data_IF_696849527515
#
_entry.id   IF_696849527515
#
_cell.length_a   1.000
_cell.length_b   1.000
_cell.length_c   1.000
_cell.angle_alpha   90.00
_cell.angle_beta   90.00
_cell.angle_gamma   90.00
#
_symmetry.space_group_name_H-M   'P 1'
#
loop_
_entity.id
_entity.type
_entity.pdbx_description
1 polymer ?
#
# COMPACT_ATOMS: atom_id res chain seq x y z
N UNK A 1 19.20 116.28 20.87
CA UNK A 1 19.61 115.46 22.09
C UNK A 1 19.76 113.73 21.39
N UNK A 2 20.75 113.47 20.62
CA UNK A 2 20.62 111.85 20.81
C UNK A 2 20.91 111.20 21.72
N UNK A 3 20.27 110.09 21.76
CA UNK A 3 20.76 109.00 22.26
C UNK A 3 20.16 107.93 21.19
N UNK A 4 21.52 106.82 20.64
CA UNK A 4 20.85 105.51 20.26
C UNK A 4 21.16 104.52 21.78
N UNK A 5 20.25 103.39 21.21
CA UNK A 5 20.94 102.04 21.46
C UNK A 5 19.77 101.39 20.88
N UNK A 6 19.24 99.82 20.87
CA UNK A 6 20.46 98.85 20.45
C UNK A 6 20.10 97.31 19.51
N UNK A 7 20.13 97.30 18.47
CA UNK A 7 19.86 96.25 17.53
C UNK A 7 19.55 94.92 18.28
N UNK A 8 19.27 94.03 18.91
CA UNK A 8 19.07 92.77 19.53
C UNK A 8 18.81 91.72 18.30
N UNK A 9 20.10 91.33 17.78
CA UNK A 9 19.84 90.16 16.54
C UNK A 9 19.42 88.90 17.56
N UNK A 10 18.39 87.88 17.87
CA UNK A 10 17.73 87.01 17.98
C UNK A 10 18.91 85.89 17.48
N UNK A 11 19.80 85.41 16.95
CA UNK A 11 19.93 83.87 16.41
C UNK A 11 19.24 82.88 16.83
N UNK A 12 18.15 82.58 15.44
CA UNK A 12 17.73 80.73 15.75
C UNK A 12 18.42 79.94 16.26
N UNK A 13 18.19 78.91 16.95
CA UNK A 13 18.87 77.61 16.72
C UNK A 13 19.07 76.46 15.39
N UNK A 14 19.70 76.48 14.63
CA UNK A 14 19.69 75.52 13.36
C UNK A 14 20.24 74.17 14.21
N UNK A 15 18.87 73.95 14.13
CA UNK A 15 18.83 72.22 14.57
C UNK A 15 19.61 71.14 13.44
N UNK A 16 20.91 70.86 13.92
CA UNK A 16 21.65 70.15 13.46
C UNK A 16 20.83 68.72 13.32
N UNK A 17 20.12 68.73 12.04
CA UNK A 17 19.43 66.70 11.72
C UNK A 17 20.62 65.93 11.80
N UNK A 18 21.16 65.39 12.38
CA UNK A 18 21.79 64.30 13.02
C UNK A 18 21.44 63.29 12.64
N UNK A 19 22.35 62.88 11.59
CA UNK A 19 22.77 61.11 11.07
C UNK A 19 21.32 60.22 11.47
N UNK A 20 20.11 60.24 11.08
CA UNK A 20 19.41 59.15 11.00
C UNK A 20 19.26 57.87 10.12
N UNK A 21 19.97 58.15 8.73
CA UNK A 21 19.64 57.49 7.89
C UNK A 21 20.12 56.26 7.96
N UNK A 22 21.14 56.17 8.46
CA UNK A 22 21.54 53.99 8.35
C UNK A 22 20.82 53.33 9.20
N UNK A 23 20.32 53.51 10.56
CA UNK A 23 19.10 53.14 10.66
C UNK A 23 17.83 52.55 10.00
N UNK A 24 17.60 53.29 10.01
CA UNK A 24 16.11 53.49 8.79
C UNK A 24 16.26 52.50 8.07
N UNK A 25 17.44 52.33 7.08
CA UNK A 25 17.60 51.44 6.21
C UNK A 25 18.29 50.19 6.77
N UNK A 26 18.74 50.07 7.64
CA UNK A 26 19.07 48.63 8.34
C UNK A 26 17.82 47.90 8.39
N UNK A 27 16.89 49.13 9.58
CA UNK A 27 15.43 48.08 9.69
C UNK A 27 14.51 48.24 8.44
N UNK A 28 14.76 48.86 7.45
CA UNK A 28 14.01 48.57 6.15
C UNK A 28 14.30 47.17 5.42
N UNK A 29 15.60 47.61 5.41
CA UNK A 29 16.39 45.99 4.84
C UNK A 29 15.93 44.38 6.01
N UNK A 30 15.86 44.85 7.04
CA UNK A 30 15.45 43.54 7.82
C UNK A 30 13.72 43.15 8.11
N UNK A 31 13.17 44.27 7.66
CA UNK A 31 11.91 44.01 7.33
C UNK A 31 11.60 43.31 5.95
N UNK A 32 12.05 43.63 5.25
CA UNK A 32 12.31 42.87 3.72
C UNK A 32 12.54 41.76 3.52
N UNK A 33 13.93 41.59 4.26
CA UNK A 33 14.83 40.12 4.72
C UNK A 33 13.36 39.16 5.07
N UNK A 34 12.77 39.68 6.53
CA UNK A 34 11.77 38.86 7.32
C UNK A 34 10.37 38.96 6.45
N UNK A 35 9.97 39.60 5.55
CA UNK A 35 8.54 39.55 4.88
C UNK A 35 9.16 38.32 3.82
N UNK A 36 10.37 38.58 3.14
CA UNK A 36 10.87 37.70 2.09
C UNK A 36 10.64 36.30 2.41
N UNK A 37 11.30 36.39 3.38
CA UNK A 37 11.58 34.57 4.32
C UNK A 37 10.36 33.94 4.18
N UNK A 38 9.18 34.69 4.82
CA UNK A 38 7.81 34.39 5.57
C UNK A 38 7.30 33.73 3.77
N UNK A 39 7.54 35.33 2.64
CA UNK A 39 6.69 34.74 1.69
C UNK A 39 6.70 33.79 1.11
N UNK A 40 8.54 33.78 1.27
CA UNK A 40 9.56 32.06 0.66
C UNK A 40 8.33 31.00 0.94
N UNK A 41 8.90 31.14 1.99
CA UNK A 41 7.94 29.50 3.49
C UNK A 41 6.29 29.58 2.80
N UNK A 42 5.69 30.60 2.94
CA UNK A 42 4.08 30.13 2.24
C UNK A 42 4.22 29.75 1.15
N UNK A 43 4.95 30.48 -0.25
CA UNK A 43 5.05 29.68 -1.86
C UNK A 43 5.36 28.27 -1.38
N UNK A 44 6.25 28.00 -0.86
CA UNK A 44 7.07 26.69 -0.72
C UNK A 44 5.73 25.61 -0.12
N UNK A 45 5.20 25.90 1.16
CA UNK A 45 3.99 25.20 1.62
C UNK A 45 2.78 25.25 1.02
N UNK A 46 2.12 26.24 -0.44
CA UNK A 46 1.51 25.94 -0.78
C UNK A 46 1.79 25.35 -2.24
N UNK A 47 3.00 25.22 -2.83
CA UNK A 47 3.69 24.54 -3.77
C UNK A 47 3.34 23.06 -3.28
N UNK A 48 3.75 22.76 -2.08
CA UNK A 48 4.23 21.17 -1.61
C UNK A 48 2.45 20.81 -1.49
N UNK A 49 1.73 21.77 -0.78
CA UNK A 49 -0.08 21.36 -0.46
C UNK A 49 -0.42 21.30 -1.91
N UNK A 50 -0.09 21.80 -2.88
CA UNK A 50 -0.74 21.63 -4.10
C UNK A 50 -0.43 19.98 -5.02
N UNK A 51 0.74 20.06 -4.75
CA UNK A 51 1.50 18.83 -5.18
C UNK A 51 1.37 17.38 -4.79
N UNK A 52 0.95 17.53 -3.25
CA UNK A 52 0.33 16.47 -2.72
C UNK A 52 -1.49 16.44 -2.93
N UNK A 53 -2.24 17.60 -2.69
CA UNK A 53 -3.53 17.61 -3.47
C UNK A 53 -3.70 16.53 -4.96
N UNK A 54 -2.84 17.29 -5.57
CA UNK A 54 -3.12 16.40 -7.20
C UNK A 54 -2.31 14.93 -7.05
N UNK A 55 -1.44 14.98 -6.42
CA UNK A 55 -1.46 13.57 -6.14
C UNK A 55 -2.31 12.30 -5.66
N UNK A 56 -3.35 12.94 -4.77
CA UNK A 56 -4.50 12.30 -3.94
C UNK A 56 -5.60 12.09 -4.82
N UNK A 57 -6.04 13.08 -5.55
CA UNK A 57 -6.62 13.14 -6.57
C UNK A 57 -6.53 12.06 -7.52
N UNK A 58 -5.27 11.92 -8.02
CA UNK A 58 -4.95 11.10 -9.12
C UNK A 58 -5.56 9.68 -8.30
N UNK A 59 -5.09 8.96 -7.52
CA UNK A 59 -5.07 7.62 -6.81
C UNK A 59 -6.56 7.57 -6.51
N UNK A 60 -7.37 8.97 -5.67
CA UNK A 60 -8.77 8.60 -6.14
C UNK A 60 -9.06 8.29 -7.04
N UNK A 61 -8.66 8.80 -8.31
CA UNK A 61 -9.46 8.81 -9.72
C UNK A 61 -9.03 7.18 -10.43
N UNK A 62 -7.56 6.75 -9.85
CA UNK A 62 -7.27 5.59 -10.19
C UNK A 62 -7.81 4.53 -9.51
N UNK A 63 -8.42 4.46 -8.42
CA UNK A 63 -9.01 3.43 -7.04
C UNK A 63 -10.43 3.80 -7.85
N UNK A 64 -11.21 4.71 -8.69
CA UNK A 64 -12.54 4.36 -8.81
C UNK A 64 -12.63 3.64 -9.98
N UNK A 65 -11.68 3.84 -11.53
CA UNK A 65 -11.39 3.62 -12.33
C UNK A 65 -11.20 2.09 -11.95
N UNK A 66 -9.93 1.25 -11.38
CA UNK A 66 -9.70 0.15 -10.81
C UNK A 66 -11.30 -0.50 -10.36
N UNK A 67 -11.85 0.32 -9.73
CA UNK A 67 -13.35 -0.57 -9.06
C UNK A 67 -14.60 -0.77 -10.54
N UNK A 68 -14.51 -0.27 -11.31
CA UNK A 68 -14.90 0.40 -12.99
C UNK A 68 -14.63 -1.13 -13.09
N UNK A 69 -13.25 -1.15 -13.83
CA UNK A 69 -12.62 -2.42 -14.24
C UNK A 69 -13.19 -3.43 -13.55
N UNK A 70 -13.26 -4.11 -11.99
CA UNK A 70 -13.72 -4.88 -11.55
C UNK A 70 -15.23 -5.39 -11.51
N UNK A 71 -15.91 -3.98 -11.85
CA UNK A 71 -17.50 -4.27 -12.40
C UNK A 71 -17.76 -4.75 -13.52
N UNK A 72 -16.89 -4.03 -14.64
CA UNK A 72 -16.84 -4.56 -15.99
C UNK A 72 -16.29 -6.43 -16.09
N UNK A 73 -15.41 -6.65 -15.29
CA UNK A 73 -14.94 -7.77 -15.42
C UNK A 73 -15.96 -8.80 -14.85
N UNK A 74 -16.95 -8.75 -13.87
CA UNK A 74 -17.90 -9.21 -12.78
C UNK A 74 -19.03 -9.23 -14.59
N UNK A 75 -19.28 -8.34 -15.15
CA UNK A 75 -20.29 -8.25 -16.22
C UNK A 75 -20.10 -8.74 -17.41
N UNK A 76 -18.45 -8.86 -17.76
CA UNK A 76 -17.86 -9.76 -19.02
C UNK A 76 -17.69 -11.46 -18.33
N UNK A 77 -17.66 -11.73 -17.23
CA UNK A 77 -17.83 -13.25 -16.54
C UNK A 77 -19.09 -13.79 -16.45
N UNK A 78 -20.19 -12.78 -16.48
CA UNK A 78 -21.71 -13.14 -16.31
C UNK A 78 -22.03 -13.79 -17.67
N UNK A 79 -21.54 -12.54 -18.45
CA UNK A 79 -22.24 -12.93 -20.24
C UNK A 79 -21.61 -14.65 -20.50
N UNK A 80 -19.92 -14.54 -20.18
CA UNK A 80 -19.43 -15.65 -19.85
C UNK A 80 -20.14 -16.89 -19.88
N UNK A 81 -20.46 -17.05 -18.65
CA UNK A 81 -21.28 -17.97 -18.15
C UNK A 81 -22.86 -17.94 -18.29
N UNK A 82 -23.07 -17.12 -19.09
CA UNK A 82 -24.55 -17.05 -19.85
C UNK A 82 -24.76 -17.72 -20.87
N UNK A 83 -23.04 -17.68 -21.76
CA UNK A 83 -23.20 -18.72 -23.14
C UNK A 83 -22.80 -20.09 -22.79
N UNK A 84 -21.92 -20.24 -21.57
CA UNK A 84 -21.29 -21.63 -21.25
C UNK A 84 -21.73 -21.64 -19.69
N UNK A 85 -22.47 -22.43 -19.70
CA UNK A 85 -22.77 -22.79 -18.33
C UNK A 85 -21.83 -24.12 -17.67
N UNK A 86 -21.69 -24.48 -18.13
CA UNK A 86 -20.72 -25.96 -17.97
C UNK A 86 -19.38 -26.14 -18.01
N UNK A 87 -18.35 -25.19 -18.67
CA UNK A 87 -17.03 -25.20 -18.79
C UNK A 87 -16.81 -24.04 -18.73
N UNK A 88 -15.69 -24.13 -18.13
CA UNK A 88 -14.48 -22.19 -17.72
C UNK A 88 -13.40 -23.19 -18.42
N UNK A 89 -12.99 -22.14 -19.39
CA UNK A 89 -11.43 -22.78 -20.36
C UNK A 89 -11.16 -21.06 -20.82
N UNK A 90 -9.46 -21.27 -21.00
CA UNK A 90 -8.69 -20.37 -21.51
C UNK A 90 -9.07 -19.65 -22.62
N UNK A 91 -9.34 -19.86 -23.38
CA UNK A 91 -10.28 -19.75 -24.85
C UNK A 91 -11.32 -18.96 -24.83
N UNK A 92 -11.95 -18.50 -23.80
CA UNK A 92 -13.18 -18.12 -23.64
C UNK A 92 -12.81 -16.68 -23.18
N UNK A 93 -13.35 -15.28 -23.46
CA UNK A 93 -13.22 -13.92 -23.76
C UNK A 93 -12.86 -13.49 -22.54
N UNK A 94 -12.84 -14.11 -21.10
CA UNK A 94 -12.42 -13.37 -20.05
C UNK A 94 -11.14 -13.83 -19.65
N UNK A 95 -10.12 -14.17 -20.21
CA UNK A 95 -8.75 -15.06 -20.44
C UNK A 95 -7.78 -13.51 -21.05
N UNK A 96 -8.49 -13.11 -22.05
CA UNK A 96 -7.62 -12.37 -22.83
C UNK A 96 -7.45 -10.92 -21.67
N UNK A 97 -6.73 -10.39 -21.87
CA UNK A 97 -6.09 -9.44 -21.16
C UNK A 97 -6.51 -8.01 -22.14
N UNK A 98 -6.73 -6.80 -21.12
CA UNK A 98 -7.22 -5.83 -21.48
C UNK A 98 -5.93 -4.73 -20.93
N UNK A 99 -5.95 -3.97 -22.22
CA UNK A 99 -5.00 -2.76 -22.11
C UNK A 99 -3.81 -3.11 -22.37
N UNK A 100 -2.61 -1.94 -22.32
CA UNK A 100 -3.06 -0.56 -21.58
C UNK A 100 -4.48 0.31 -22.88
N UNK A 101 -5.00 0.49 -21.76
CA UNK A 101 -6.03 1.96 -22.86
C UNK A 101 -5.76 3.08 -21.57
N UNK A 102 -5.79 3.97 -22.08
CA UNK A 102 -6.14 5.30 -21.19
C UNK A 102 -7.82 5.90 -21.39
N UNK A 103 -8.27 5.61 -20.05
CA UNK A 103 -9.42 5.33 -19.59
C UNK A 103 -9.95 6.75 -19.71
N UNK A 104 -9.00 7.50 -18.54
CA UNK A 104 -9.51 9.05 -18.68
C UNK A 104 -7.98 9.94 -18.59
N UNK A 105 -7.95 11.43 -19.09
CA UNK A 105 -6.72 11.53 -18.87
C UNK A 105 -5.65 11.42 -17.73
N UNK A 106 -4.40 10.99 -18.40
CA UNK A 106 -3.61 10.42 -17.67
C UNK A 106 -3.99 9.10 -16.67
N UNK A 107 -4.78 8.21 -16.95
CA UNK A 107 -5.09 7.00 -16.29
C UNK A 107 -5.04 6.18 -17.19
N UNK A 108 -3.91 4.89 -17.34
CA UNK A 108 -3.81 3.80 -17.55
C UNK A 108 -4.57 2.98 -17.18
N UNK A 109 -5.07 2.31 -17.53
CA UNK A 109 -5.88 0.80 -17.21
C UNK A 109 -5.38 -0.12 -17.86
N UNK A 110 -4.37 -1.44 -17.12
CA UNK A 110 -4.43 -2.55 -17.87
C UNK A 110 -5.22 -3.81 -16.77
N UNK A 111 -5.59 -4.96 -17.29
CA UNK A 111 -6.11 -5.93 -16.62
C UNK A 111 -6.51 -7.26 -17.04
N UNK A 112 -5.93 -8.72 -16.62
CA UNK A 112 -6.33 -9.67 -16.55
C UNK A 112 -7.36 -10.29 -15.64
N UNK A 113 -7.69 -11.52 -15.60
CA UNK A 113 -8.00 -12.18 -15.09
C UNK A 113 -7.43 -13.61 -15.05
N UNK A 114 -7.53 -14.28 -14.14
CA UNK A 114 -7.13 -15.55 -13.92
C UNK A 114 -7.99 -16.78 -12.85
N UNK A 115 -8.13 -18.13 -13.57
CA UNK A 115 -9.11 -18.93 -12.91
C UNK A 115 -8.68 -19.44 -12.04
N UNK A 116 -8.51 -19.01 -11.00
CA UNK A 116 -7.76 -19.44 -9.50
C UNK A 116 -8.29 -21.52 -8.90
N UNK A 117 -9.75 -21.10 -9.40
CA UNK A 117 -9.77 -22.66 -9.46
C UNK A 117 -9.02 -23.91 -10.33
N UNK A 118 -8.39 -23.42 -11.17
CA UNK A 118 -6.73 -24.17 -11.99
C UNK A 118 -5.44 -24.41 -11.12
N UNK A 119 -5.66 -23.95 -9.32
CA UNK A 119 -4.42 -23.96 -8.51
C UNK A 119 -5.05 -24.93 -7.84
N UNK A 120 -4.11 -25.51 -6.71
CA UNK A 120 -4.42 -26.41 -5.88
C UNK A 120 -4.96 -25.03 -4.48
N UNK A 121 -6.07 -25.82 -4.12
CA UNK A 121 -6.90 -25.22 -3.15
C UNK A 121 -6.55 -25.87 -1.63
N UNK A 122 -5.38 -25.14 -0.84
CA UNK A 122 -5.11 -25.25 0.66
C UNK A 122 -6.18 -25.68 1.37
N UNK A 123 -7.31 -25.43 1.40
CA UNK A 123 -8.52 -24.83 2.40
C UNK A 123 -9.27 -26.77 1.94
N UNK A 124 -8.58 -27.33 0.88
CA UNK A 124 -9.25 -28.80 0.77
C UNK A 124 -8.49 -30.00 1.01
N UNK A 125 -7.33 -29.91 1.74
CA UNK A 125 -6.78 -30.43 2.72
C UNK A 125 -6.80 -31.43 3.31
N UNK A 126 -7.70 -30.96 4.76
CA UNK A 126 -8.92 -31.34 5.16
C UNK A 126 -9.73 -30.99 5.74
N UNK A 127 -10.69 -31.61 6.14
CA UNK A 127 -12.35 -30.66 6.66
C UNK A 127 -11.88 -30.19 8.13
N UNK A 128 -12.53 -29.11 8.70
CA UNK A 128 -12.71 -28.34 9.65
C UNK A 128 -12.27 -29.84 10.98
N UNK A 129 -13.10 -30.69 11.14
CA UNK A 129 -12.72 -31.56 12.08
C UNK A 129 -10.80 -32.21 12.17
N UNK A 130 -10.53 -31.71 11.15
CA UNK A 130 -8.80 -32.23 11.09
C UNK A 130 -8.71 -33.94 10.46
N UNK A 131 -9.49 -34.25 9.36
CA UNK A 131 -9.65 -35.29 8.53
C UNK A 131 -9.28 -35.06 7.46
N UNK A 132 -7.77 -35.65 7.36
CA UNK A 132 -7.22 -35.21 5.44
C UNK A 132 -8.01 -35.65 4.77
N UNK A 133 -8.35 -35.49 3.32
CA UNK A 133 -8.23 -35.65 2.37
C UNK A 133 -6.91 -36.48 1.87
N UNK A 134 -6.86 -37.89 1.61
CA UNK A 134 -5.98 -38.53 1.39
C UNK A 134 -5.59 -38.28 -0.34
N UNK A 135 -6.49 -38.13 -0.95
CA UNK A 135 -6.40 -37.54 -2.40
C UNK A 135 -5.69 -36.51 -2.71
N UNK A 136 -6.16 -35.33 -1.49
CA UNK A 136 -5.43 -33.93 -1.72
C UNK A 136 -3.89 -33.69 -1.32
N UNK A 137 -3.84 -34.38 -0.39
CA UNK A 137 -2.91 -34.90 0.91
C UNK A 137 -1.82 -35.75 -0.43
N UNK A 138 -2.24 -36.39 -1.16
CA UNK A 138 -1.44 -36.64 -2.18
C UNK A 138 -0.82 -35.64 -2.88
N UNK A 139 -1.84 -35.14 -3.37
CA UNK A 139 -1.77 -34.26 -4.70
C UNK A 139 -1.19 -33.23 -4.47
N UNK A 140 -1.24 -32.34 -2.98
CA UNK A 140 -0.30 -31.49 -2.32
C UNK A 140 1.34 -31.88 -2.26
N UNK A 141 1.52 -33.09 -1.75
CA UNK A 141 2.70 -33.49 -2.01
C UNK A 141 3.95 -33.63 -2.79
N UNK A 142 2.78 -33.92 -4.18
CA UNK A 142 3.46 -34.01 -5.11
C UNK A 142 3.62 -32.55 -5.78
N UNK A 143 2.73 -31.50 -5.56
CA UNK A 143 3.27 -30.21 -5.91
C UNK A 143 4.30 -29.85 -5.43
N UNK A 144 4.38 -30.17 -3.80
CA UNK A 144 5.39 -29.34 -3.14
C UNK A 144 6.53 -30.00 -3.85
N UNK A 145 6.83 -31.61 -3.85
CA UNK A 145 8.23 -32.23 -4.61
C UNK A 145 8.17 -31.44 -5.72
N UNK A 146 7.40 -31.57 -6.91
CA UNK A 146 7.35 -30.92 -8.22
C UNK A 146 8.62 -29.47 -8.23
N UNK A 147 8.15 -28.72 -7.33
CA UNK A 147 8.75 -27.36 -7.03
C UNK A 147 9.59 -27.31 -6.37
N UNK A 148 10.16 -28.95 -5.67
CA UNK A 148 11.60 -28.30 -5.03
C UNK A 148 11.57 -28.42 -3.56
N UNK A 149 10.43 -28.17 -2.57
CA UNK A 149 10.08 -28.35 -1.91
C UNK A 149 9.95 -29.71 -0.44
N UNK A 150 9.86 -29.62 0.43
CA UNK A 150 9.80 -30.24 1.21
C UNK A 150 8.41 -31.14 2.17
N UNK A 151 7.76 -32.19 1.71
CA UNK A 151 6.05 -32.52 2.10
C UNK A 151 5.84 -32.57 3.67
N UNK A 152 6.84 -32.09 4.48
CA UNK A 152 6.61 -31.83 5.44
C UNK A 152 5.84 -30.29 5.76
N UNK A 153 5.37 -29.73 5.09
CA UNK A 153 4.49 -28.87 4.73
C UNK A 153 3.22 -29.09 4.83
N UNK A 154 2.84 -30.22 4.58
CA UNK A 154 1.82 -30.63 4.19
C UNK A 154 0.71 -30.60 5.40
N UNK A 155 1.69 -31.48 6.92
CA UNK A 155 1.19 -31.17 8.12
C UNK A 155 1.16 -29.93 8.61
N UNK A 156 1.70 -29.01 8.61
CA UNK A 156 2.00 -27.80 9.13
C UNK A 156 0.49 -26.90 8.75
N UNK A 157 0.29 -27.03 6.75
CA UNK A 157 -0.97 -26.73 6.56
C UNK A 157 -2.02 -26.97 7.03
N UNK A 158 -2.19 -28.46 7.15
CA UNK A 158 -3.45 -29.01 7.73
C UNK A 158 -4.00 -29.08 9.41
N UNK A 159 -2.59 -28.47 10.69
CA UNK A 159 -2.38 -28.16 11.42
C UNK A 159 -3.13 -26.87 11.52
N UNK A 160 -2.69 -25.77 10.63
CA UNK A 160 -3.45 -24.43 10.29
C UNK A 160 -4.49 -23.74 10.30
N UNK A 161 -5.01 -25.54 9.83
CA UNK A 161 -6.53 -25.20 9.01
C UNK A 161 -7.61 -25.52 10.31
N UNK A 162 -7.33 -26.84 10.85
CA UNK A 162 -8.35 -27.54 11.75
C UNK A 162 -8.44 -27.55 12.96
N UNK A 163 -9.51 -27.60 13.66
CA UNK A 163 -10.10 -27.07 14.67
C UNK A 163 -8.74 -27.85 15.98
N UNK A 164 -8.55 -28.92 15.28
CA UNK A 164 -8.00 -29.73 16.48
C UNK A 164 -6.94 -28.80 17.05
N UNK A 165 -6.10 -29.37 18.31
CA UNK A 165 -4.96 -28.98 19.14
C UNK A 165 -3.58 -30.06 18.52
N UNK A 166 -3.90 -30.28 18.15
CA UNK A 166 -2.88 -32.20 17.98
C UNK A 166 -2.26 -32.05 17.01
N UNK A 167 -1.16 -31.76 17.14
CA UNK A 167 0.02 -31.95 15.50
C UNK A 167 0.24 -32.99 14.66
N UNK A 168 -0.05 -32.91 13.41
CA UNK A 168 -0.15 -33.65 12.53
C UNK A 168 1.48 -34.58 12.98
N UNK A 169 1.21 -35.79 12.18
CA UNK A 169 2.53 -36.79 12.38
C UNK A 169 2.82 -37.35 11.21
N UNK A 170 4.16 -37.26 11.05
CA UNK A 170 5.11 -37.24 11.69
C UNK A 170 5.52 -35.42 12.05
N UNK A 171 5.35 -34.73 11.11
CA UNK A 171 5.17 -33.38 10.98
C UNK A 171 4.40 -32.05 11.07
N UNK A 172 3.99 -31.55 12.28
CA UNK A 172 3.18 -30.99 12.55
C UNK A 172 3.09 -29.37 13.09
N UNK A 173 2.37 -28.88 13.19
CA UNK A 173 2.56 -27.41 14.44
C UNK A 173 0.99 -26.62 14.72
N UNK A 174 1.05 -26.66 15.88
CA UNK A 174 -0.05 -25.85 16.85
C UNK A 174 0.32 -24.91 17.36
N UNK A 175 -0.67 -24.42 18.40
CA UNK A 175 -0.23 -23.35 19.53
C UNK A 175 1.16 -23.66 19.97
N UNK A 176 1.78 -24.53 20.27
CA UNK A 176 2.49 -24.66 20.91
C UNK A 176 4.00 -24.36 20.66
N UNK A 177 3.79 -24.47 19.22
CA UNK A 177 5.14 -24.38 18.43
C UNK A 177 4.89 -22.56 18.09
N UNK A 178 3.68 -22.07 18.08
CA UNK A 178 3.50 -20.81 17.52
C UNK A 178 3.55 -19.50 18.43
N UNK A 179 3.41 -20.25 20.09
CA UNK A 179 3.51 -19.82 20.81
C UNK A 179 5.00 -19.62 21.37
N UNK A 180 5.88 -20.35 20.72
CA UNK A 180 7.17 -19.74 20.93
C UNK A 180 8.18 -19.22 20.18
N UNK A 181 7.69 -18.51 18.96
CA UNK A 181 8.14 -17.71 18.14
C UNK A 181 8.17 -16.07 18.73
N UNK A 182 8.77 -15.34 17.93
CA UNK A 182 8.61 -13.78 18.56
C UNK A 182 8.89 -12.95 16.96
N UNK A 183 7.79 -11.98 17.15
CA UNK A 183 6.28 -12.33 18.05
C UNK A 183 5.74 -13.97 18.56
N UNK A 184 5.13 -14.24 19.14
CA UNK A 184 4.46 -15.57 19.77
C UNK A 184 2.92 -14.97 19.26
N UNK A 185 1.88 -16.07 18.59
CA UNK A 185 0.90 -16.16 18.22
C UNK A 185 0.51 -17.38 18.36
N UNK A 186 -0.75 -17.60 17.67
CA UNK A 186 -2.03 -18.79 17.66
C UNK A 186 -2.04 -19.67 16.55
N UNK A 187 -2.18 -21.09 16.22
CA UNK A 187 -2.87 -21.08 15.14
C UNK A 187 -3.74 -20.24 14.81
N UNK A 188 -4.01 -20.65 13.33
CA UNK A 188 -4.88 -19.82 12.83
C UNK A 188 -6.87 -20.56 13.05
N UNK A 189 -6.36 -22.20 13.25
CA UNK A 189 -8.02 -23.00 13.29
C UNK A 189 -8.81 -22.71 12.90
N UNK A 190 -8.68 -22.29 11.46
CA UNK A 190 -9.52 -21.70 10.17
C UNK A 190 -9.24 -22.54 9.23
N UNK A 191 -10.42 -22.28 8.12
CA UNK A 191 -10.04 -22.18 6.40
C UNK A 191 -8.88 -20.83 6.41
N UNK A 192 -8.03 -20.76 5.21
CA UNK A 192 -7.04 -19.92 5.06
C UNK A 192 -7.52 -18.92 4.03
N UNK A 193 -7.30 -17.82 4.21
CA UNK A 193 -7.79 -16.17 3.81
C UNK A 193 -7.46 -15.96 3.02
N UNK A 194 -6.38 -16.08 2.87
CA UNK A 194 -4.96 -15.57 2.27
C UNK A 194 -3.76 -16.14 1.92
N UNK A 195 -3.44 -16.89 0.51
CA UNK A 195 -2.12 -17.98 0.61
C UNK A 195 -0.58 -17.32 1.06
N UNK A 196 -0.66 -15.40 1.41
CA UNK A 196 0.50 -15.20 2.17
C UNK A 196 0.43 -15.47 3.56
N UNK A 197 -0.96 -16.74 4.26
CA UNK A 197 -0.90 -17.10 5.75
C UNK A 197 0.82 -18.35 5.71
N UNK A 198 0.87 -18.90 4.44
CA UNK A 198 1.50 -19.27 4.68
C UNK A 198 3.32 -19.51 5.43
N UNK A 199 3.56 -17.86 5.19
CA UNK A 199 4.88 -17.19 5.49
C UNK A 199 4.49 -17.20 7.25
N UNK A 200 3.39 -17.50 7.69
CA UNK A 200 3.85 -17.33 8.89
C UNK A 200 3.28 -18.75 9.53
N UNK A 201 4.19 -20.06 8.67
CA UNK A 201 4.40 -21.03 9.03
C UNK A 201 5.79 -20.80 9.55
N UNK A 202 6.41 -21.56 10.68
CA UNK A 202 7.54 -21.77 10.48
C UNK A 202 8.05 -22.00 10.13
N UNK A 203 9.60 -21.06 9.00
CA UNK A 203 10.46 -21.60 8.57
C UNK A 203 10.10 -21.95 7.11
N UNK A 204 8.64 -21.76 7.19
CA UNK A 204 8.40 -21.89 5.39
C UNK A 204 9.49 -20.71 4.65
N UNK A 205 9.12 -19.19 4.67
CA UNK A 205 10.29 -18.21 4.28
C UNK A 205 9.50 -18.19 3.18
N UNK A 206 9.79 -16.67 2.28
CA UNK A 206 10.08 -16.01 1.24
C UNK A 206 10.33 -16.95 0.33
N UNK A 207 10.92 -17.36 -0.15
CA UNK A 207 11.47 -18.41 -1.30
C UNK A 207 10.55 -19.50 -1.64
N UNK A 208 9.92 -20.70 -0.43
CA UNK A 208 9.39 -21.48 -1.15
C UNK A 208 7.89 -21.15 -1.01
N UNK A 209 7.49 -19.69 -0.68
CA UNK A 209 6.22 -19.51 -0.35
C UNK A 209 6.49 -18.53 -2.26
N UNK A 210 7.33 -18.11 -3.04
CA UNK A 210 7.17 -17.57 -4.24
C UNK A 210 7.32 -18.83 -5.11
N UNK A 211 7.90 -19.79 -5.29
CA UNK A 211 7.78 -21.15 -5.86
C UNK A 211 6.86 -21.53 -5.76
N UNK A 212 5.72 -22.15 -4.70
CA UNK A 212 4.78 -22.34 -4.46
C UNK A 212 3.54 -21.60 -5.08
N UNK A 213 3.31 -20.20 -4.74
CA UNK A 213 2.46 -19.27 -4.91
C UNK A 213 1.82 -19.31 -6.83
N UNK A 214 2.32 -19.90 -7.91
CA UNK A 214 1.68 -20.15 -9.05
C UNK A 214 0.76 -21.19 -9.09
N UNK A 215 1.02 -22.05 -8.06
CA UNK A 215 0.27 -23.02 -8.40
C UNK A 215 -1.21 -23.46 -7.57
#
# INVERSE_FOLDING_TARGET
>A
MRRHTARARRQRPRHRRGAQRGIALLVAILLVALCTVIAAAIAYENAMSARRGTATYAFDEALLVAQGAEALAAYGLRTVYQNDKKYIYAAQGWAKPVGPIEVVPGVMLEASLEDLQGRFNLNSLADREGNPDPVQVAAFSNLLQSVGLETKWVGYVIDWIDWNGAPSIPDGAEDTVYMGLTPAYRTANRYITSTSELLALPGFGRDRYLALAPY
#
